data_IF_671680849462
#
_entry.id   IF_671680849462
#
_cell.length_a   1.000
_cell.length_b   1.000
_cell.length_c   1.000
_cell.angle_alpha   90.00
_cell.angle_beta   90.00
_cell.angle_gamma   90.00
#
_symmetry.space_group_name_H-M   'P 1'
#
loop_
_entity.id
_entity.type
_entity.pdbx_description
1 polymer ?
#
# COMPACT_ATOMS: atom_id res chain seq x y z
N UNK A 1 0.62 57.96 -16.33
CA UNK A 1 -0.45 58.06 -15.43
C UNK A 1 -0.47 56.60 -15.25
N UNK A 2 -0.03 55.59 -14.35
CA UNK A 2 0.17 55.62 -12.88
C UNK A 2 1.33 54.40 -12.60
N UNK A 3 2.85 54.74 -12.55
CA UNK A 3 3.29 54.17 -11.46
C UNK A 3 2.89 52.75 -10.38
N UNK A 4 4.23 52.00 -10.32
CA UNK A 4 4.75 51.39 -9.89
C UNK A 4 3.70 50.58 -8.42
N UNK A 5 3.51 49.91 -8.53
CA UNK A 5 3.18 49.13 -7.16
C UNK A 5 3.37 47.63 -7.77
N UNK A 6 4.20 47.21 -8.83
CA UNK A 6 4.33 45.32 -9.13
C UNK A 6 5.28 45.11 -7.97
N UNK A 7 6.06 45.64 -7.57
CA UNK A 7 7.49 45.30 -7.29
C UNK A 7 7.46 45.27 -5.76
N UNK A 8 6.47 45.27 -4.45
CA UNK A 8 6.70 44.73 -3.70
C UNK A 8 5.55 43.43 -3.38
N UNK A 9 4.88 42.97 -4.26
CA UNK A 9 3.85 41.79 -4.12
C UNK A 9 4.53 40.44 -4.34
N UNK A 10 6.10 40.74 -5.11
CA UNK A 10 6.89 39.76 -5.37
C UNK A 10 7.89 39.16 -4.25
N UNK A 11 7.83 40.13 -3.49
CA UNK A 11 8.79 39.66 -2.28
C UNK A 11 7.67 38.93 -0.79
N UNK A 12 6.96 38.57 -0.75
CA UNK A 12 6.07 38.14 -0.21
C UNK A 12 5.54 36.84 -0.06
N UNK A 13 5.87 35.99 -1.43
CA UNK A 13 5.88 34.24 -1.47
C UNK A 13 7.37 33.60 -1.11
N UNK A 14 8.25 34.23 -0.22
CA UNK A 14 9.38 33.37 -0.40
C UNK A 14 9.57 33.65 1.59
N UNK A 15 8.13 33.51 2.06
CA UNK A 15 8.05 32.91 3.38
C UNK A 15 7.70 31.62 3.29
N UNK A 16 8.54 30.27 2.28
CA UNK A 16 7.99 29.15 2.79
C UNK A 16 8.33 28.66 4.12
N UNK A 17 7.17 28.72 4.96
CA UNK A 17 7.75 27.69 6.06
C UNK A 17 8.67 26.64 5.83
N UNK A 18 9.78 26.47 6.41
CA UNK A 18 9.84 25.47 6.67
C UNK A 18 9.10 24.35 8.04
N UNK A 19 8.57 23.36 6.85
CA UNK A 19 7.61 22.44 7.24
C UNK A 19 8.84 21.60 7.61
N UNK A 20 9.76 21.35 8.36
CA UNK A 20 10.26 20.18 8.92
C UNK A 20 9.51 18.93 8.67
N UNK A 21 9.81 18.72 8.02
CA UNK A 21 8.62 16.88 7.43
C UNK A 21 9.12 16.02 8.47
N UNK A 22 9.86 16.27 9.32
CA UNK A 22 10.44 15.55 10.72
C UNK A 22 9.74 15.65 11.65
N UNK A 23 9.00 17.26 12.41
CA UNK A 23 8.52 17.63 13.45
C UNK A 23 7.02 15.91 14.17
N UNK A 24 6.88 15.37 13.10
CA UNK A 24 6.33 14.26 13.11
C UNK A 24 6.89 12.85 12.70
N UNK A 25 8.36 12.90 12.57
CA UNK A 25 9.01 11.40 12.92
C UNK A 25 8.13 10.80 13.95
N UNK A 26 7.65 9.61 13.33
CA UNK A 26 6.92 8.96 14.66
C UNK A 26 8.27 8.37 15.50
N UNK A 27 8.03 8.42 16.73
CA UNK A 27 9.12 8.33 17.85
C UNK A 27 9.39 6.92 17.70
N UNK A 28 10.03 6.11 16.89
CA UNK A 28 10.13 4.36 15.98
C UNK A 28 10.41 3.74 17.77
N UNK A 29 9.82 4.00 18.67
CA UNK A 29 10.23 3.18 20.09
C UNK A 29 9.77 1.67 20.07
N UNK A 30 8.82 1.42 19.04
CA UNK A 30 7.98 0.35 19.12
C UNK A 30 8.02 -0.30 17.35
N UNK A 31 8.21 -1.42 16.95
CA UNK A 31 7.58 -1.38 15.19
C UNK A 31 5.73 -1.64 16.19
N UNK A 32 5.30 -0.95 14.73
CA UNK A 32 4.09 -0.74 14.69
C UNK A 32 3.37 -2.24 14.33
N UNK A 33 3.14 -3.07 15.28
CA UNK A 33 2.86 -4.39 14.43
C UNK A 33 1.65 -4.69 13.28
N UNK A 34 0.35 -3.33 13.73
CA UNK A 34 -0.66 -3.35 12.85
C UNK A 34 -0.47 -3.19 11.80
N UNK A 35 0.24 -1.73 11.61
CA UNK A 35 0.98 -1.82 10.28
C UNK A 35 1.63 -2.68 9.73
N UNK A 36 2.68 -3.56 10.07
CA UNK A 36 3.36 -4.12 9.49
C UNK A 36 2.43 -5.33 8.77
N UNK A 37 1.63 -5.95 9.65
CA UNK A 37 0.54 -7.22 8.80
C UNK A 37 -0.30 -6.51 7.73
N UNK A 38 -0.85 -5.28 7.88
CA UNK A 38 -1.67 -4.27 7.04
C UNK A 38 -0.62 -4.26 5.57
N UNK A 39 0.23 -4.01 5.98
CA UNK A 39 1.51 -3.78 4.61
C UNK A 39 1.83 -4.78 4.24
N UNK A 40 1.93 -6.19 4.65
CA UNK A 40 2.26 -7.45 4.39
C UNK A 40 1.28 -7.82 3.48
N UNK A 41 -0.22 -7.78 4.29
CA UNK A 41 -1.25 -8.16 3.24
C UNK A 41 -1.65 -7.12 2.39
N UNK A 42 -1.73 -6.07 1.87
CA UNK A 42 -1.86 -5.26 0.81
C UNK A 42 -0.34 -5.53 -0.47
N UNK A 43 0.57 -5.81 0.18
CA UNK A 43 1.99 -5.64 -0.82
C UNK A 43 1.36 -7.40 -1.82
N UNK A 44 0.80 -8.13 -0.93
CA UNK A 44 0.14 -9.71 -1.35
C UNK A 44 1.00 -10.48 -0.47
N UNK A 45 2.05 -10.45 0.21
CA UNK A 45 2.33 -11.35 0.97
C UNK A 45 1.64 -12.13 2.22
N UNK A 46 2.31 -13.43 2.31
CA UNK A 46 1.75 -14.64 3.09
C UNK A 46 1.97 -14.05 4.59
N UNK A 47 0.53 -14.76 4.77
CA UNK A 47 1.15 -14.27 6.58
C UNK A 47 1.82 -15.20 7.06
N UNK A 48 2.39 -14.42 8.16
CA UNK A 48 4.05 -14.76 8.95
C UNK A 48 3.68 -16.01 9.81
N UNK A 49 4.27 -16.71 9.66
CA UNK A 49 4.03 -17.63 10.87
C UNK A 49 4.64 -17.54 12.23
N UNK A 50 4.43 -18.40 13.12
CA UNK A 50 4.45 -18.76 14.19
C UNK A 50 5.69 -18.04 14.76
N UNK A 51 6.59 -18.49 14.12
CA UNK A 51 8.41 -17.85 13.68
C UNK A 51 8.45 -16.55 14.19
N UNK A 52 8.37 -15.89 13.12
CA UNK A 52 8.29 -14.22 13.41
C UNK A 52 8.18 -13.79 14.07
N UNK A 53 7.39 -14.37 15.33
CA UNK A 53 6.86 -13.52 16.63
C UNK A 53 7.50 -14.35 17.38
N UNK A 54 8.69 -15.00 17.47
CA UNK A 54 9.53 -15.35 18.88
C UNK A 54 10.50 -14.42 19.70
N UNK A 55 10.48 -13.24 19.11
CA UNK A 55 10.80 -11.80 19.75
C UNK A 55 10.07 -11.45 20.57
N UNK A 56 10.54 -10.99 21.45
CA UNK A 56 9.63 -10.64 22.69
C UNK A 56 8.67 -9.30 22.54
N UNK A 57 9.46 -8.46 21.89
CA UNK A 57 8.96 -6.98 20.98
C UNK A 57 7.76 -7.81 19.78
N UNK A 58 7.31 -8.58 19.07
CA UNK A 58 6.40 -9.23 18.25
C UNK A 58 5.07 -9.10 18.88
N UNK A 59 4.59 -8.43 18.25
CA UNK A 59 2.49 -8.38 18.48
C UNK A 59 2.18 -9.42 17.62
N UNK A 60 1.75 -10.51 17.89
CA UNK A 60 1.36 -11.21 16.78
C UNK A 60 -0.31 -11.17 16.77
N UNK A 61 -0.89 -10.68 18.15
CA UNK A 61 -2.08 -9.86 18.17
C UNK A 61 -2.30 -9.02 16.94
N UNK A 62 -1.71 -7.70 17.03
CA UNK A 62 -1.68 -6.64 16.46
C UNK A 62 -1.28 -7.10 15.17
N UNK A 63 -0.78 -7.87 14.38
CA UNK A 63 -0.31 -8.35 13.18
C UNK A 63 -1.35 -8.89 12.48
N UNK A 64 -1.85 -9.70 13.16
CA UNK A 64 -3.26 -10.19 12.57
C UNK A 64 -4.27 -9.22 12.11
N UNK A 65 -4.28 -8.61 13.28
CA UNK A 65 -5.60 -7.46 13.01
C UNK A 65 -5.91 -6.46 11.83
N UNK A 66 -4.00 -5.90 11.59
CA UNK A 66 -3.54 -5.41 10.25
C UNK A 66 -3.28 -5.85 9.35
N UNK A 67 -3.28 -7.22 9.51
CA UNK A 67 -3.18 -8.47 7.98
C UNK A 67 -4.59 -8.32 7.76
N UNK A 68 -5.78 -8.50 8.76
CA UNK A 68 -7.32 -8.90 8.06
C UNK A 68 -7.46 -7.77 7.33
N UNK A 69 -7.26 -6.48 8.08
CA UNK A 69 -7.90 -5.18 7.46
C UNK A 69 -7.15 -4.90 6.03
N UNK A 70 -5.57 -5.15 6.18
CA UNK A 70 -5.31 -5.17 4.78
C UNK A 70 -5.27 -6.17 3.71
N UNK A 71 -5.74 -7.47 3.62
CA UNK A 71 -6.88 -8.15 3.23
C UNK A 71 -8.48 -7.45 2.35
N UNK A 72 -8.69 -6.88 3.27
CA UNK A 72 -10.40 -6.41 3.64
C UNK A 72 -9.84 -5.32 2.20
N UNK A 73 -8.92 -4.69 2.33
CA UNK A 73 -8.44 -3.11 1.20
C UNK A 73 -7.69 -4.04 -0.08
N UNK A 74 -7.02 -4.89 -0.10
CA UNK A 74 -6.37 -5.28 -1.17
C UNK A 74 -7.11 -6.61 -2.08
N UNK A 75 -7.67 -7.49 -1.39
CA UNK A 75 -8.66 -8.79 -1.81
C UNK A 75 -9.93 -8.16 -2.44
N UNK A 76 -10.40 -7.43 -2.77
CA UNK A 76 -11.39 -6.88 -3.88
C UNK A 76 -11.20 -6.83 -5.37
N UNK A 77 -12.05 -7.53 -6.13
CA UNK A 77 -12.64 -7.45 -7.35
C UNK A 77 -11.55 -6.66 -8.64
N UNK A 78 -11.43 -5.70 -7.93
CA UNK A 78 -11.00 -4.42 -9.00
C UNK A 78 -9.43 -4.43 -8.88
N UNK A 79 -8.80 -4.59 -7.45
CA UNK A 79 -7.85 -4.41 -7.13
C UNK A 79 -7.08 -5.66 -7.85
N UNK A 80 -7.49 -6.72 -7.59
CA UNK A 80 -7.09 -8.03 -8.28
C UNK A 80 -6.82 -8.54 -9.33
N UNK A 81 -7.55 -7.63 -10.43
CA UNK A 81 -8.02 -7.35 -11.77
C UNK A 81 -6.53 -6.60 -12.34
N UNK A 82 -6.55 -5.49 -11.25
CA UNK A 82 -5.96 -4.56 -11.91
C UNK A 82 -4.15 -4.81 -11.60
N UNK A 83 -3.79 -5.66 -10.45
CA UNK A 83 -2.85 -6.62 -10.05
C UNK A 83 -2.09 -7.39 -11.62
N UNK A 84 -3.38 -8.31 -11.90
CA UNK A 84 -3.46 -9.06 -12.92
C UNK A 84 -2.91 -8.46 -14.49
N UNK A 85 -3.49 -7.15 -14.36
CA UNK A 85 -3.11 -6.03 -15.70
C UNK A 85 -2.22 -5.59 -15.61
N UNK A 86 -1.51 -5.65 -14.19
CA UNK A 86 0.29 -5.03 -14.02
C UNK A 86 1.16 -6.03 -14.57
N UNK A 87 0.85 -7.07 -14.46
CA UNK A 87 1.53 -8.51 -14.85
C UNK A 87 2.27 -9.31 -13.63
N UNK A 88 1.46 -8.53 -12.60
CA UNK A 88 1.77 -8.88 -10.87
C UNK A 88 1.42 -10.48 -10.61
N UNK A 89 2.05 -11.44 -9.31
CA UNK A 89 1.39 -12.79 -9.69
C UNK A 89 -0.01 -12.41 -8.10
N UNK A 90 -0.76 -13.40 -8.32
CA UNK A 90 -1.83 -13.32 -7.35
C UNK A 90 -1.63 -12.79 -6.17
N UNK A 91 -1.99 -12.16 -5.28
CA UNK A 91 -1.60 -12.00 -4.36
C UNK A 91 -1.66 -12.88 -2.92
N UNK A 92 -0.81 -13.99 -2.74
CA UNK A 92 -1.00 -14.77 -1.52
C UNK A 92 -1.89 -14.52 -0.27
N UNK A 93 -1.84 -13.19 0.26
CA UNK A 93 -2.53 -12.68 1.11
C UNK A 93 -4.00 -12.83 0.64
N UNK A 94 -4.55 -13.15 -0.20
CA UNK A 94 -6.29 -13.48 -1.20
C UNK A 94 -6.24 -15.02 -1.15
N UNK A 95 -5.10 -15.95 -0.37
CA UNK A 95 -4.99 -17.04 -1.13
C UNK A 95 -6.01 -18.11 -0.28
N UNK A 96 -6.38 -17.62 1.00
CA UNK A 96 -7.24 -18.44 1.95
C UNK A 96 -8.68 -17.42 2.30
N UNK A 97 -9.03 -16.07 2.00
CA UNK A 97 -10.47 -15.61 1.88
C UNK A 97 -11.28 -16.70 1.18
N UNK A 98 -12.73 -16.00 1.51
CA UNK A 98 -13.90 -16.63 1.08
C UNK A 98 -14.25 -16.49 -0.16
N UNK A 99 -13.69 -15.78 -0.89
CA UNK A 99 -14.09 -15.29 -2.43
C UNK A 99 -12.86 -15.90 -3.24
N UNK A 100 -11.53 -16.12 -2.56
CA UNK A 100 -10.53 -16.54 -3.35
C UNK A 100 -10.54 -16.92 -4.98
N UNK A 101 -11.40 -17.95 -5.10
CA UNK A 101 -11.78 -18.51 -6.53
C UNK A 101 -11.83 -18.06 -7.40
N UNK A 102 -13.40 -16.80 -6.72
CA UNK A 102 -13.10 -15.42 -7.46
C UNK A 102 -12.26 -14.40 -7.92
N UNK A 103 -11.85 -14.34 -6.91
CA UNK A 103 -10.60 -13.46 -6.98
C UNK A 103 -9.49 -13.48 -8.19
N UNK A 104 -9.05 -15.29 -7.90
CA UNK A 104 -8.18 -16.04 -9.12
C UNK A 104 -8.63 -16.02 -10.55
N UNK A 105 -10.04 -15.99 -10.88
CA UNK A 105 -10.19 -15.45 -11.67
C UNK A 105 -10.48 -14.55 -12.80
N UNK A 106 -10.56 -13.23 -11.54
CA UNK A 106 -10.54 -11.62 -12.03
C UNK A 106 -8.59 -11.57 -12.49
N UNK A 107 -7.73 -11.77 -11.80
CA UNK A 107 -6.83 -11.87 -11.43
C UNK A 107 -6.17 -12.28 -12.66
N UNK A 108 -6.55 -13.59 -13.38
CA UNK A 108 -6.15 -14.44 -14.90
C UNK A 108 -6.61 -13.54 -15.76
N UNK A 109 -7.87 -13.03 -15.52
CA UNK A 109 -8.34 -12.14 -17.00
C UNK A 109 -7.60 -10.89 -16.99
N UNK A 110 -6.81 -10.59 -15.91
CA UNK A 110 -6.07 -9.36 -16.07
C UNK A 110 -4.68 -9.84 -16.39
N UNK A 111 -4.22 -10.90 -16.15
CA UNK A 111 -2.65 -11.43 -16.23
C UNK A 111 -3.09 -11.82 -17.82
N UNK A 112 -4.13 -12.67 -18.66
CA UNK A 112 -4.33 -12.61 -20.02
C UNK A 112 -4.61 -11.19 -20.74
N UNK A 113 -4.95 -10.45 -20.20
CA UNK A 113 -5.20 -8.64 -20.84
C UNK A 113 -3.40 -8.42 -21.15
N UNK A 114 -2.85 -8.60 -20.17
CA UNK A 114 -1.45 -8.27 -20.08
C UNK A 114 -0.87 -8.92 -20.85
N UNK A 115 -0.64 -10.24 -20.85
CA UNK A 115 0.02 -10.68 -21.69
C UNK A 115 -0.51 -10.50 -23.16
N UNK A 116 -1.86 -10.35 -23.28
CA UNK A 116 -1.93 -9.85 -24.86
C UNK A 116 -1.91 -8.41 -25.60
N UNK A 117 -1.41 -7.87 -24.56
CA UNK A 117 -1.43 -6.65 -25.32
C UNK A 117 0.65 -6.21 -25.37
N UNK A 118 1.13 -7.19 -25.00
CA UNK A 118 2.58 -7.36 -25.08
C UNK A 118 2.66 -8.31 -25.94
N UNK A 119 2.08 -9.24 -26.62
CA UNK A 119 1.97 -9.77 -28.10
C UNK A 119 1.89 -9.18 -29.32
N UNK A 120 1.07 -7.51 -28.99
CA UNK A 120 1.21 -6.91 -30.16
C UNK A 120 2.13 -5.89 -30.50
N UNK A 121 2.76 -5.89 -29.24
CA UNK A 121 4.00 -4.86 -29.37
C UNK A 121 5.54 -5.24 -30.05
#
# INVERSE_FOLDING_TARGET
MMKKFIAPLLALLVSGCQIDPYTHAPTLTSTDWYDVGMEDAISGSAIKDDDAFSDSQADRGLYLKGYAEGQKKTCQTDFTYARGLSGKSFPASCNNVENASQLHEVWQKGADENASTIRLN
#
